data_IF_692786471553
#
_entry.id   IF_692786471553
#
_cell.length_a   1.000
_cell.length_b   1.000
_cell.length_c   1.000
_cell.angle_alpha   90.00
_cell.angle_beta   90.00
_cell.angle_gamma   90.00
#
_symmetry.space_group_name_H-M   'P 1'
#
loop_
_entity.id
_entity.type
_entity.pdbx_description
1 polymer ?
#
# COMPACT_ATOMS: atom_id res chain seq x y z
N UNK A 1 -18.63 2.12 12.92
CA UNK A 1 -16.90 1.11 12.94
C UNK A 1 -16.22 1.06 11.84
N UNK A 2 -15.15 1.37 11.61
CA UNK A 2 -14.08 1.93 10.66
C UNK A 2 -13.22 0.81 10.43
N UNK A 3 -13.24 -0.82 10.49
CA UNK A 3 -12.69 -1.63 10.20
C UNK A 3 -11.54 -1.43 8.87
N UNK A 4 -11.03 -0.34 8.87
CA UNK A 4 -10.07 -0.09 7.78
C UNK A 4 -8.19 -1.02 7.60
N UNK A 5 -8.79 -1.62 9.29
CA UNK A 5 -7.46 -2.42 8.59
C UNK A 5 -7.73 -4.01 9.67
N UNK A 6 -8.51 -4.82 9.08
CA UNK A 6 -9.36 -6.28 9.87
C UNK A 6 -7.58 -7.09 9.87
N UNK A 7 -7.31 -7.39 10.92
CA UNK A 7 -6.78 -8.62 10.72
C UNK A 7 -7.14 -9.94 11.37
N UNK A 8 -8.29 -10.65 10.94
CA UNK A 8 -8.57 -11.87 11.51
C UNK A 8 -7.97 -12.80 12.94
N UNK A 9 -6.42 -12.61 12.63
CA UNK A 9 -5.80 -13.81 13.06
C UNK A 9 -5.23 -13.20 14.51
N UNK A 10 -4.77 -13.89 15.65
CA UNK A 10 -4.41 -13.54 17.14
C UNK A 10 -2.72 -13.41 16.10
N UNK A 11 -2.15 -12.12 16.88
CA UNK A 11 -1.11 -11.80 16.84
C UNK A 11 -0.40 -10.43 16.83
N UNK A 12 1.17 -9.88 16.51
CA UNK A 12 1.28 -8.84 16.27
C UNK A 12 1.84 -8.86 14.94
N UNK A 13 0.65 -7.73 14.04
CA UNK A 13 1.13 -7.28 12.77
C UNK A 13 2.37 -5.70 12.77
N UNK A 14 2.39 -6.05 11.28
CA UNK A 14 3.84 -5.07 10.73
C UNK A 14 3.05 -4.71 9.78
N UNK A 15 2.66 -3.68 9.07
CA UNK A 15 2.52 -3.10 7.54
C UNK A 15 3.18 -2.52 7.12
N UNK A 16 4.24 -2.96 6.42
CA UNK A 16 5.10 -1.70 5.49
C UNK A 16 4.70 -1.19 4.51
N UNK A 17 4.21 0.28 4.12
CA UNK A 17 3.71 0.76 3.24
C UNK A 17 4.44 1.82 1.95
N UNK A 18 4.84 1.91 0.74
CA UNK A 18 5.59 2.43 0.35
C UNK A 18 4.32 3.51 -0.55
N UNK A 19 4.28 4.84 -0.42
CA UNK A 19 3.91 6.01 -1.28
C UNK A 19 4.78 6.63 -1.83
N UNK A 20 4.03 6.89 -3.36
CA UNK A 20 4.27 7.99 -3.88
C UNK A 20 4.46 9.30 -3.68
N UNK A 21 5.05 9.81 -3.70
CA UNK A 21 4.68 11.91 -2.97
C UNK A 21 5.14 12.33 -4.25
N UNK A 22 5.73 11.95 -5.29
CA UNK A 22 5.75 12.31 -6.71
C UNK A 22 5.60 11.78 -7.89
N UNK A 23 4.15 11.34 -8.00
CA UNK A 23 3.72 10.57 -9.11
C UNK A 23 3.73 11.68 -10.42
N UNK A 24 4.09 11.22 -11.52
CA UNK A 24 4.07 11.62 -12.76
C UNK A 24 2.28 11.42 -13.87
N UNK A 25 1.53 10.61 -12.55
CA UNK A 25 0.33 10.80 -13.52
C UNK A 25 -0.35 11.13 -12.71
N UNK A 26 -1.29 11.84 -13.86
CA UNK A 26 -2.10 13.12 -13.56
C UNK A 26 -3.43 12.39 -13.41
N UNK A 27 -4.47 12.45 -12.73
CA UNK A 27 -5.97 12.59 -12.71
C UNK A 27 -6.54 13.77 -13.07
N UNK A 28 -7.81 13.61 -13.09
CA UNK A 28 -8.47 14.71 -13.44
C UNK A 28 -10.20 14.35 -12.57
N UNK A 29 -10.75 15.47 -12.41
CA UNK A 29 -12.04 15.61 -11.16
C UNK A 29 -13.25 16.61 -12.27
N UNK A 30 -14.29 15.93 -12.59
CA UNK A 30 -15.25 16.23 -13.35
C UNK A 30 -16.54 16.01 -12.27
N UNK A 31 -16.96 17.26 -12.45
CA UNK A 31 -18.59 17.55 -11.73
C UNK A 31 -19.51 16.77 -13.10
N UNK A 32 -20.32 15.98 -12.17
CA UNK A 32 -21.60 15.29 -12.80
C UNK A 32 -22.60 15.53 -12.71
N UNK A 33 -23.16 16.49 -11.59
CA UNK A 33 -24.53 16.75 -11.29
C UNK A 33 -24.27 18.62 -11.21
N UNK A 34 -25.29 19.33 -10.68
CA UNK A 34 -25.12 20.76 -10.63
C UNK A 34 -25.74 20.52 -8.56
N UNK A 35 -26.42 19.56 -8.39
CA UNK A 35 -26.38 18.99 -6.81
C UNK A 35 -25.69 19.04 -6.41
N UNK A 36 -24.78 19.40 -5.15
CA UNK A 36 -23.68 19.87 -4.29
C UNK A 36 -23.40 18.37 -3.42
N UNK A 37 -24.98 17.64 -3.49
CA UNK A 37 -24.54 16.69 -2.43
C UNK A 37 -24.17 15.26 -3.51
N UNK A 38 -24.27 15.61 -5.06
CA UNK A 38 -23.79 14.55 -5.42
C UNK A 38 -22.15 14.46 -5.68
N UNK A 39 -21.69 13.30 -5.37
CA UNK A 39 -19.73 13.16 -5.25
C UNK A 39 -19.67 13.45 -7.09
N UNK A 40 -18.70 14.49 -6.96
CA UNK A 40 -17.64 14.37 -8.69
C UNK A 40 -17.19 13.01 -8.77
N UNK A 41 -16.93 12.66 -10.22
CA UNK A 41 -16.39 11.99 -10.81
C UNK A 41 -14.81 11.95 -10.67
N UNK A 42 -13.87 11.45 -9.99
CA UNK A 42 -12.56 11.22 -10.08
C UNK A 42 -11.75 10.29 -10.69
N UNK A 43 -11.23 10.31 -11.80
CA UNK A 43 -10.45 9.80 -12.41
C UNK A 43 -8.84 10.09 -11.98
N UNK A 44 -8.30 9.07 -10.93
CA UNK A 44 -7.01 9.30 -10.18
C UNK A 44 -5.67 8.66 -11.42
N UNK A 45 -6.14 7.80 -12.59
CA UNK A 45 -4.93 7.82 -13.12
C UNK A 45 -3.51 6.80 -12.39
N UNK A 46 -4.08 5.91 -11.21
CA UNK A 46 -2.39 5.50 -10.77
C UNK A 46 -1.90 4.71 -11.61
N UNK A 47 -0.76 5.09 -11.59
CA UNK A 47 0.29 4.23 -12.15
C UNK A 47 0.29 4.29 -14.06
N UNK A 48 -0.10 4.95 -14.30
CA UNK A 48 -0.55 5.43 -15.73
C UNK A 48 0.71 5.45 -16.51
N UNK A 49 1.61 6.66 -15.90
CA UNK A 49 2.73 7.12 -16.40
C UNK A 49 4.07 5.50 -16.43
N UNK A 50 4.35 5.01 -17.15
CA UNK A 50 5.39 3.78 -16.99
C UNK A 50 6.22 3.78 -15.60
N UNK A 51 7.04 4.94 -15.46
CA UNK A 51 7.89 5.27 -14.48
C UNK A 51 7.37 5.33 -12.88
N UNK A 52 5.74 5.44 -12.80
CA UNK A 52 5.23 6.02 -11.56
C UNK A 52 5.49 4.01 -10.75
N UNK A 53 5.04 3.31 -12.09
CA UNK A 53 5.02 1.57 -11.81
C UNK A 53 6.37 1.32 -11.47
N UNK A 54 7.40 1.77 -12.18
CA UNK A 54 8.60 1.35 -12.27
C UNK A 54 9.10 1.91 -10.39
N UNK A 55 9.25 3.10 -10.52
CA UNK A 55 9.31 3.73 -9.10
C UNK A 55 8.68 2.77 -7.80
N UNK A 56 7.42 2.65 -7.93
CA UNK A 56 6.51 1.74 -6.65
C UNK A 56 7.30 0.22 -6.68
N UNK A 57 7.54 -0.17 -7.72
CA UNK A 57 8.29 -1.75 -7.55
C UNK A 57 9.28 -1.42 -6.81
N UNK A 58 10.20 -0.53 -7.73
CA UNK A 58 11.42 -0.78 -7.00
C UNK A 58 10.87 -0.36 -5.34
N UNK A 59 10.67 0.44 -4.67
CA UNK A 59 10.17 1.02 -3.57
C UNK A 59 9.63 -0.27 -2.57
N UNK A 60 8.55 -0.70 -2.83
CA UNK A 60 8.45 -2.50 -2.73
C UNK A 60 9.56 -3.03 -2.47
N UNK A 61 10.25 -3.20 -3.73
CA UNK A 61 11.64 -4.34 -3.15
C UNK A 61 12.93 -3.69 -2.52
N UNK A 62 13.08 -2.55 -2.13
CA UNK A 62 13.58 -1.56 -0.66
C UNK A 62 12.93 -1.61 0.20
N UNK A 63 11.61 -1.35 0.47
CA UNK A 63 10.86 -1.62 1.83
C UNK A 63 10.98 -2.91 2.36
N UNK A 64 11.12 -4.45 1.43
CA UNK A 64 11.44 -5.55 1.80
C UNK A 64 12.76 -5.69 2.13
N UNK A 65 13.90 -5.01 1.35
CA UNK A 65 15.44 -5.14 2.50
C UNK A 65 15.75 -4.63 3.86
N UNK A 66 14.64 -3.49 3.88
CA UNK A 66 14.90 -2.99 5.20
C UNK A 66 14.35 -3.43 6.16
N UNK A 67 13.29 -4.73 5.95
CA UNK A 67 13.28 -5.97 7.15
C UNK A 67 14.56 -6.80 7.53
N UNK A 68 15.62 -6.77 6.96
CA UNK A 68 16.38 -7.44 6.59
C UNK A 68 17.93 -6.06 8.03
N UNK A 69 17.41 -4.93 8.20
CA UNK A 69 18.26 -4.38 8.96
C UNK A 69 17.84 -4.08 10.45
N UNK A 70 18.31 -4.08 11.55
CA UNK A 70 18.16 -3.14 12.43
C UNK A 70 17.51 -1.80 12.65
N UNK A 71 17.10 -0.88 13.63
CA UNK A 71 16.02 -1.99 14.31
C UNK A 71 14.70 -3.12 14.20
N UNK A 72 14.37 -2.70 13.07
CA UNK A 72 12.84 -3.18 12.29
C UNK A 72 12.99 -4.97 12.20
N UNK A 73 14.41 -5.47 11.91
CA UNK A 73 14.24 -6.91 11.67
C UNK A 73 14.69 -7.50 12.87
N UNK A 74 14.89 -6.61 14.29
CA UNK A 74 14.27 -7.54 16.01
C UNK A 74 13.20 -7.74 15.99
N UNK A 75 11.96 -6.78 15.40
CA UNK A 75 10.32 -6.70 15.90
C UNK A 75 9.70 -7.58 14.82
N UNK A 76 10.16 -7.98 13.98
CA UNK A 76 9.51 -8.61 13.46
C UNK A 76 9.66 -10.41 13.38
N UNK A 77 8.24 -11.00 13.49
CA UNK A 77 8.41 -12.46 13.55
C UNK A 77 8.98 -13.48 12.49
N UNK A 78 10.21 -13.85 12.42
CA UNK A 78 10.82 -14.61 11.25
C UNK A 78 10.10 -16.12 11.69
N UNK A 79 9.97 -16.96 10.28
CA UNK A 79 9.73 -17.85 10.22
C UNK A 79 11.12 -19.11 10.57
N UNK A 80 10.89 -20.41 10.38
CA UNK A 80 12.08 -21.40 11.11
C UNK A 80 13.06 -21.22 9.44
N UNK A 81 13.18 -20.48 8.57
CA UNK A 81 14.42 -20.08 7.83
C UNK A 81 14.74 -19.08 8.10
N UNK A 82 14.57 -18.07 9.07
CA UNK A 82 14.97 -16.76 9.76
C UNK A 82 14.73 -16.02 8.68
N UNK A 83 13.73 -16.00 7.69
CA UNK A 83 12.61 -15.45 7.09
C UNK A 83 11.89 -14.47 7.48
N UNK A 84 11.50 -13.29 6.90
CA UNK A 84 10.26 -12.68 7.51
C UNK A 84 8.82 -13.55 7.33
N UNK A 85 7.85 -13.64 8.09
CA UNK A 85 6.74 -14.03 7.94
C UNK A 85 5.89 -12.98 7.01
N UNK A 86 5.38 -13.18 5.95
CA UNK A 86 4.32 -12.52 5.73
C UNK A 86 3.43 -13.48 5.35
N UNK A 87 2.17 -13.02 5.65
CA UNK A 87 0.43 -13.11 5.41
C UNK A 87 0.25 -12.56 4.28
N UNK A 88 -0.41 -13.61 3.82
CA UNK A 88 -1.22 -13.09 2.17
C UNK A 88 -2.00 -12.74 3.38
N UNK A 89 -2.50 -11.25 2.65
CA UNK A 89 -4.10 -10.67 2.80
C UNK A 89 -5.40 -11.26 1.66
N UNK A 90 -6.42 -11.36 2.09
CA UNK A 90 -7.34 -12.01 1.09
C UNK A 90 -7.70 -10.52 0.87
N UNK A 91 -7.40 -10.73 -0.36
CA UNK A 91 -7.97 -9.37 -1.04
C UNK A 91 -9.62 -9.38 -0.86
N UNK A 92 -10.30 -7.72 -0.44
CA UNK A 92 -11.00 -7.16 -0.46
C UNK A 92 -11.48 -7.47 -1.66
N UNK A 93 -12.86 -8.27 -1.96
CA UNK A 93 -13.82 -8.63 -2.86
C UNK A 93 -14.80 -7.49 -3.23
#
# INVERSE_FOLDING_TARGET
>A
SSDIFVQDAPGKWTILITCSTRSLSCGSVHITSSDPTTHSTTGLNYLDHPLDLDMAARSFVHALKLTEYEPLRSTLELGAGGQVQSHSSTGAT
#
